data_IF_462835968314
#
_entry.id   IF_462835968314
#
_cell.length_a   1.000
_cell.length_b   1.000
_cell.length_c   1.000
_cell.angle_alpha   90.00
_cell.angle_beta   90.00
_cell.angle_gamma   90.00
#
_symmetry.space_group_name_H-M   'P 1'
#
loop_
_entity.id
_entity.type
_entity.pdbx_description
1 polymer ?
#
# COMPACT_ATOMS: atom_id res chain seq x y z
N UNK A 1 -24.82 -9.65 13.45
CA UNK A 1 -24.50 -10.86 12.64
C UNK A 1 -24.92 -11.69 12.55
N UNK A 2 -25.34 -12.72 12.45
CA UNK A 2 -25.03 -14.16 12.49
C UNK A 2 -23.37 -14.67 12.31
N UNK A 3 -22.76 -15.26 13.16
CA UNK A 3 -21.43 -15.79 12.53
C UNK A 3 -21.45 -17.08 11.07
N UNK A 4 -21.48 -16.92 10.24
CA UNK A 4 -20.91 -18.22 9.23
C UNK A 4 -20.18 -18.91 9.62
N UNK A 5 -20.85 -20.33 9.73
CA UNK A 5 -19.81 -21.28 9.99
C UNK A 5 -19.23 -22.23 8.36
N UNK A 6 -18.07 -22.06 8.23
CA UNK A 6 -18.03 -23.34 6.72
C UNK A 6 -17.79 -24.40 7.72
N UNK A 7 -17.86 -25.33 7.44
CA UNK A 7 -17.06 -26.90 7.90
C UNK A 7 -16.60 -27.22 6.71
N UNK A 8 -15.23 -27.57 6.67
CA UNK A 8 -14.35 -28.41 5.76
C UNK A 8 -14.45 -30.18 6.34
N UNK A 9 -14.28 -30.97 5.40
CA UNK A 9 -13.94 -32.44 5.56
C UNK A 9 -12.22 -32.58 6.16
N UNK A 10 -12.51 -33.62 7.37
CA UNK A 10 -10.94 -33.82 7.56
C UNK A 10 -10.10 -34.40 6.52
N UNK A 11 -9.09 -34.06 6.68
CA UNK A 11 -8.04 -33.81 5.92
C UNK A 11 -6.55 -34.73 6.23
N UNK A 12 -6.23 -35.18 7.31
CA UNK A 12 -5.70 -36.29 7.91
C UNK A 12 -4.73 -35.75 8.61
N UNK A 13 -4.51 -34.30 8.24
CA UNK A 13 -3.32 -33.69 9.18
C UNK A 13 -3.16 -33.35 10.56
N UNK A 14 -4.53 -33.80 11.03
CA UNK A 14 -4.71 -33.11 12.62
C UNK A 14 -4.62 -34.52 12.83
N UNK A 15 -3.57 -34.22 13.91
CA UNK A 15 -2.55 -35.09 15.23
C UNK A 15 -4.08 -35.17 16.22
N UNK A 16 -4.43 -36.02 16.08
CA UNK A 16 -5.18 -36.43 17.39
C UNK A 16 -4.39 -37.17 18.39
N UNK A 17 -4.44 -36.71 20.03
CA UNK A 17 -3.62 -37.14 21.21
C UNK A 17 -3.98 -38.83 20.79
N UNK A 18 -3.28 -39.78 21.34
CA UNK A 18 -4.11 -41.35 21.24
C UNK A 18 -5.00 -41.14 22.58
N UNK A 19 -5.96 -41.08 22.25
CA UNK A 19 -7.07 -41.10 23.43
C UNK A 19 -7.84 -42.63 23.75
N UNK A 20 -7.25 -42.66 24.75
CA UNK A 20 -7.76 -44.44 25.17
C UNK A 20 -9.18 -44.14 25.53
N UNK A 21 -9.70 -45.46 25.56
CA UNK A 21 -11.31 -45.71 25.67
C UNK A 21 -11.61 -45.29 26.92
N UNK A 22 -10.43 -46.15 28.30
CA UNK A 22 -11.12 -46.33 29.17
C UNK A 22 -10.62 -44.70 29.78
N UNK A 23 -10.00 -43.95 29.43
CA UNK A 23 -9.55 -42.72 29.80
C UNK A 23 -11.15 -41.84 29.70
N UNK A 24 -11.55 -41.95 28.67
CA UNK A 24 -12.58 -40.99 28.16
C UNK A 24 -13.96 -41.90 29.32
N UNK A 25 -13.96 -43.05 29.66
CA UNK A 25 -15.43 -43.78 29.92
C UNK A 25 -14.82 -43.05 31.58
N UNK A 26 -13.93 -42.79 31.97
CA UNK A 26 -13.45 -42.72 33.59
C UNK A 26 -14.11 -41.07 33.55
N UNK A 27 -13.78 -40.30 32.46
CA UNK A 27 -14.04 -38.87 32.98
C UNK A 27 -15.16 -38.78 32.60
N UNK A 28 -15.81 -39.83 31.82
CA UNK A 28 -17.55 -39.59 31.57
C UNK A 28 -18.00 -39.68 32.91
N UNK A 29 -17.25 -40.86 33.59
CA UNK A 29 -18.04 -41.67 34.83
C UNK A 29 -18.23 -40.83 36.26
N UNK A 30 -16.90 -39.96 36.17
CA UNK A 30 -16.83 -38.73 37.27
C UNK A 30 -17.98 -37.77 37.40
N UNK A 31 -18.08 -37.28 36.35
CA UNK A 31 -18.89 -36.24 35.60
C UNK A 31 -20.40 -36.58 35.86
N UNK A 32 -20.82 -38.02 35.05
CA UNK A 32 -22.07 -38.74 35.62
C UNK A 32 -22.35 -38.76 36.95
N UNK A 33 -21.38 -39.22 37.70
CA UNK A 33 -21.74 -39.19 39.12
C UNK A 33 -22.11 -37.91 39.97
N UNK A 34 -21.26 -37.03 39.49
CA UNK A 34 -21.69 -35.57 39.88
C UNK A 34 -22.37 -34.87 39.35
N UNK A 35 -23.40 -34.73 38.37
CA UNK A 35 -24.56 -34.25 37.31
C UNK A 35 -25.55 -34.99 37.24
N UNK A 36 -25.75 -36.22 37.03
CA UNK A 36 -26.46 -37.30 36.74
C UNK A 36 -27.09 -37.60 35.86
N UNK A 37 -26.69 -36.57 34.41
CA UNK A 37 -26.78 -36.36 33.32
C UNK A 37 -25.27 -36.45 32.59
N UNK A 38 -25.59 -37.68 31.53
CA UNK A 38 -24.60 -37.70 30.39
C UNK A 38 -24.34 -36.68 29.02
N UNK A 39 -25.90 -36.55 28.82
CA UNK A 39 -25.31 -35.27 27.80
C UNK A 39 -24.75 -33.88 28.50
N UNK A 40 -25.04 -33.49 29.58
CA UNK A 40 -24.60 -32.54 30.70
C UNK A 40 -22.86 -33.19 30.45
N UNK A 41 -22.48 -34.17 30.72
CA UNK A 41 -20.94 -34.98 31.18
C UNK A 41 -20.19 -34.59 29.79
N UNK A 42 -21.13 -35.24 28.86
CA UNK A 42 -20.40 -35.14 27.56
C UNK A 42 -20.21 -33.58 27.21
N UNK A 43 -21.12 -32.81 27.18
CA UNK A 43 -20.68 -31.68 26.93
C UNK A 43 -19.84 -30.37 27.61
N UNK A 44 -19.89 -31.18 29.08
CA UNK A 44 -18.67 -30.65 30.07
C UNK A 44 -16.82 -31.22 29.71
N UNK A 45 -17.00 -32.25 29.16
CA UNK A 45 -15.75 -32.86 28.95
C UNK A 45 -14.99 -32.62 27.64
N UNK A 46 -16.40 -32.29 26.59
CA UNK A 46 -15.64 -31.58 25.24
C UNK A 46 -15.49 -29.79 25.71
N UNK A 47 -15.91 -29.42 26.48
CA UNK A 47 -15.58 -28.15 26.40
C UNK A 47 -14.51 -27.79 27.48
N UNK A 48 -14.09 -28.72 28.45
CA UNK A 48 -12.92 -28.53 29.13
C UNK A 48 -11.80 -29.56 29.05
N UNK A 49 -11.97 -30.22 28.23
CA UNK A 49 -11.10 -31.72 27.16
C UNK A 49 -10.96 -32.74 28.53
N UNK A 50 -10.34 -33.40 28.18
CA UNK A 50 -10.15 -34.87 28.94
C UNK A 50 -8.51 -34.77 29.61
N UNK A 51 -8.21 -35.00 30.82
CA UNK A 51 -7.18 -35.83 31.45
C UNK A 51 -6.63 -36.60 31.79
N UNK A 52 -6.21 -37.59 31.21
CA UNK A 52 -5.72 -38.93 31.61
C UNK A 52 -4.91 -38.91 33.01
N UNK A 53 -5.17 -40.23 33.73
CA UNK A 53 -4.62 -40.57 35.05
C UNK A 53 -3.19 -40.00 35.29
N UNK A 54 -2.17 -40.73 33.53
CA UNK A 54 -0.87 -40.06 33.44
C UNK A 54 -0.35 -38.77 33.76
N UNK A 55 -1.14 -37.91 33.22
CA UNK A 55 -0.86 -36.65 33.02
C UNK A 55 -1.24 -35.85 32.14
N UNK A 56 -1.36 -36.50 31.02
CA UNK A 56 -1.78 -36.29 29.14
C UNK A 56 -2.69 -35.67 29.72
N UNK A 57 -3.05 -34.40 28.54
CA UNK A 57 -3.74 -33.69 28.84
C UNK A 57 -4.37 -33.18 27.16
N UNK A 58 -5.83 -33.66 26.86
CA UNK A 58 -6.58 -33.45 25.70
C UNK A 58 -6.94 -31.95 25.58
N UNK A 59 -6.22 -31.32 24.69
CA UNK A 59 -7.10 -29.83 24.39
C UNK A 59 -8.76 -29.97 24.59
N UNK A 60 -9.86 -28.96 25.41
CA UNK A 60 -11.16 -29.01 25.12
C UNK A 60 -11.43 -27.87 23.92
N UNK A 61 -12.88 -28.09 23.40
CA UNK A 61 -13.44 -26.85 22.22
C UNK A 61 -12.78 -25.51 22.76
N UNK A 62 -12.53 -25.52 23.96
CA UNK A 62 -11.86 -23.80 24.71
C UNK A 62 -10.62 -23.51 24.33
N UNK A 63 -10.06 -24.63 24.57
CA UNK A 63 -8.43 -24.28 24.72
C UNK A 63 -8.20 -24.15 22.97
N UNK A 64 -8.78 -25.36 22.10
CA UNK A 64 -8.45 -25.35 20.48
C UNK A 64 -9.03 -23.62 20.20
N UNK A 65 -9.95 -23.08 20.50
CA UNK A 65 -10.64 -21.65 20.08
C UNK A 65 -9.80 -20.83 21.10
N UNK A 66 -9.25 -20.48 21.78
CA UNK A 66 -7.93 -19.94 22.16
C UNK A 66 -6.73 -19.93 21.34
N UNK A 67 -6.57 -21.17 20.94
CA UNK A 67 -5.82 -21.36 20.59
C UNK A 67 -5.68 -20.43 18.60
N UNK A 68 -7.27 -20.99 18.44
CA UNK A 68 -7.75 -20.17 16.74
C UNK A 68 -7.55 -19.18 16.91
N UNK A 69 -7.92 -18.46 18.37
CA UNK A 69 -8.08 -16.87 18.14
C UNK A 69 -6.10 -16.13 18.80
N UNK A 70 -5.58 -17.09 19.20
CA UNK A 70 -3.93 -16.87 19.17
C UNK A 70 -3.23 -16.83 18.19
N UNK A 71 -3.60 -17.49 17.09
CA UNK A 71 -3.04 -17.67 16.01
C UNK A 71 -3.72 -16.70 14.73
N UNK A 72 -4.69 -16.49 14.77
CA UNK A 72 -5.71 -15.34 14.26
C UNK A 72 -4.65 -14.35 14.90
N UNK A 73 -4.36 -13.54 16.12
CA UNK A 73 -3.85 -12.27 16.42
C UNK A 73 -2.39 -12.64 16.37
N UNK A 74 -2.04 -13.61 15.79
CA UNK A 74 -0.43 -13.77 15.50
C UNK A 74 -0.07 -13.93 13.84
N UNK A 75 -1.42 -13.67 13.03
CA UNK A 75 -1.47 -13.05 11.65
C UNK A 75 -1.64 -11.28 11.57
N UNK A 76 -0.83 -10.91 12.10
CA UNK A 76 0.03 -9.68 11.61
C UNK A 76 0.56 -10.05 10.80
N UNK A 77 1.03 -8.83 9.52
CA UNK A 77 2.30 -8.69 8.48
C UNK A 77 2.10 -9.87 7.31
N UNK A 78 1.23 -11.15 7.53
CA UNK A 78 1.54 -11.85 5.84
C UNK A 78 0.98 -11.31 4.80
N UNK A 79 0.23 -10.09 5.02
CA UNK A 79 -0.69 -9.19 4.16
C UNK A 79 -0.55 -7.91 4.56
N UNK A 80 0.66 -7.11 4.91
CA UNK A 80 0.64 -5.55 5.10
C UNK A 80 0.77 -5.53 3.30
N UNK A 81 -0.06 -5.41 2.37
CA UNK A 81 -0.54 -4.63 1.06
C UNK A 81 -0.38 -3.92 0.90
N UNK A 82 -0.27 -2.66 2.04
CA UNK A 82 0.00 -1.71 2.75
C UNK A 82 1.72 -1.35 2.09
N UNK A 83 2.76 -1.87 2.81
CA UNK A 83 4.12 -2.16 2.74
C UNK A 83 4.02 -2.15 0.71
N UNK A 84 3.60 -3.47 0.21
CA UNK A 84 3.64 -3.68 -1.20
C UNK A 84 3.05 -2.55 -1.60
N UNK A 85 2.08 -1.34 -1.71
CA UNK A 85 1.83 -0.54 -2.21
C UNK A 85 2.33 0.64 -2.54
N UNK A 86 2.96 0.98 -1.06
CA UNK A 86 4.18 2.02 -0.80
C UNK A 86 5.52 1.55 -1.34
N UNK A 87 6.19 0.34 -1.75
CA UNK A 87 6.86 0.44 -2.66
C UNK A 87 6.55 1.09 -4.06
N UNK A 88 5.47 0.28 -4.61
CA UNK A 88 4.43 0.46 -6.03
C UNK A 88 4.64 2.30 -6.35
N UNK A 89 4.15 2.73 -5.43
CA UNK A 89 4.03 4.05 -5.36
C UNK A 89 5.10 4.94 -5.50
N UNK A 90 6.40 4.38 -4.58
CA UNK A 90 7.89 5.30 -4.31
C UNK A 90 8.51 5.02 -5.82
N UNK A 91 8.30 3.68 -6.69
CA UNK A 91 8.93 3.34 -7.96
C UNK A 91 7.74 4.39 -9.22
N UNK A 92 6.64 4.30 -9.15
CA UNK A 92 6.45 5.34 -9.62
C UNK A 92 6.70 6.76 -9.71
N UNK A 93 6.74 7.47 -8.47
CA UNK A 93 7.28 8.55 -8.15
C UNK A 93 8.56 8.70 -8.52
N UNK A 94 9.54 7.82 -8.54
CA UNK A 94 11.23 7.64 -9.57
C UNK A 94 11.01 7.88 -11.05
N UNK A 95 10.42 7.06 -11.48
CA UNK A 95 9.75 6.69 -12.99
C UNK A 95 9.12 8.27 -13.29
N UNK A 96 8.42 9.24 -12.53
CA UNK A 96 7.58 10.31 -13.04
C UNK A 96 9.17 11.32 -13.23
N UNK A 97 9.56 11.30 -12.18
CA UNK A 97 10.96 12.17 -11.89
C UNK A 97 12.08 11.87 -12.57
N UNK A 98 12.40 10.68 -13.07
CA UNK A 98 13.23 10.21 -14.60
C UNK A 98 12.54 10.82 -15.96
N UNK A 99 11.29 10.76 -16.01
CA UNK A 99 10.85 11.29 -16.92
C UNK A 99 10.78 12.99 -17.37
N UNK A 100 10.63 13.38 -16.30
CA UNK A 100 10.41 15.18 -15.92
C UNK A 100 12.02 15.42 -16.20
N UNK A 101 12.77 15.20 -15.90
CA UNK A 101 14.13 14.93 -16.32
C UNK A 101 14.64 14.88 -17.70
N UNK A 102 14.00 14.16 -18.09
CA UNK A 102 14.72 13.82 -19.80
C UNK A 102 14.06 14.64 -20.40
N UNK A 103 12.51 14.99 -19.71
CA UNK A 103 12.15 16.16 -20.97
C UNK A 103 12.16 17.68 -20.98
N UNK A 104 12.75 18.06 -19.72
CA UNK A 104 14.02 19.28 -19.32
C UNK A 104 14.76 19.32 -20.17
N UNK A 105 15.51 18.36 -20.18
CA UNK A 105 16.93 18.25 -20.75
C UNK A 105 16.66 17.76 -22.61
N UNK A 106 15.65 17.42 -23.09
CA UNK A 106 15.47 17.35 -24.17
C UNK A 106 14.57 18.85 -24.79
N UNK A 107 14.46 19.48 -23.51
CA UNK A 107 13.84 21.11 -23.93
C UNK A 107 14.98 22.17 -23.98
N UNK A 108 16.01 22.01 -23.29
CA UNK A 108 17.20 22.91 -23.32
C UNK A 108 17.92 22.02 -24.84
N UNK A 109 17.74 21.16 -24.74
CA UNK A 109 18.52 20.67 -26.15
C UNK A 109 17.91 20.90 -27.13
N UNK A 110 16.58 21.54 -26.91
CA UNK A 110 15.52 21.89 -28.78
C UNK A 110 15.71 23.30 -28.42
N UNK A 111 16.58 24.13 -27.71
CA UNK A 111 16.35 25.26 -27.54
C UNK A 111 16.30 26.41 -28.27
N UNK A 112 15.88 27.80 -27.72
CA UNK A 112 15.01 28.34 -28.80
C UNK A 112 15.25 28.67 -30.03
N UNK A 113 14.18 28.13 -30.61
CA UNK A 113 13.65 28.15 -31.88
C UNK A 113 14.70 29.22 -32.95
N UNK A 114 15.69 29.44 -33.51
CA UNK A 114 15.94 30.02 -34.28
C UNK A 114 15.16 31.54 -34.86
N UNK A 115 15.12 32.44 -34.17
CA UNK A 115 14.44 33.44 -35.02
C UNK A 115 14.66 33.56 -36.57
N UNK A 116 13.70 34.08 -36.88
CA UNK A 116 13.53 33.58 -38.63
C UNK A 116 14.89 35.30 -38.91
N UNK A 117 15.96 34.71 -39.59
CA UNK A 117 17.21 35.99 -39.92
C UNK A 117 16.22 36.43 -40.96
N UNK A 118 15.77 37.93 -40.65
CA UNK A 118 15.22 38.58 -42.01
C UNK A 118 16.34 38.56 -43.11
N UNK A 119 16.10 38.02 -44.21
CA UNK A 119 17.55 38.59 -45.44
C UNK A 119 17.99 39.70 -45.57
N UNK A 120 18.91 39.66 -44.90
CA UNK A 120 19.95 40.95 -45.21
C UNK A 120 19.38 41.44 -47.12
N UNK A 121 18.90 42.58 -46.84
CA UNK A 121 18.37 43.20 -48.43
C UNK A 121 19.58 42.93 -49.06
N UNK A 122 19.52 42.00 -50.53
CA UNK A 122 20.25 42.61 -51.61
C UNK A 122 20.51 44.19 -51.67
N UNK A 123 22.26 44.28 -51.65
CA UNK A 123 22.37 45.80 -51.56
C UNK A 123 22.47 45.90 -53.45
N UNK A 124 21.48 46.20 -54.11
CA UNK A 124 21.02 46.42 -55.83
C UNK A 124 23.06 47.28 -55.86
N UNK A 125 23.77 47.79 -56.67
CA UNK A 125 24.52 48.95 -56.49
C UNK A 125 23.61 49.92 -57.34
N UNK A 126 23.52 51.21 -56.99
CA UNK A 126 22.86 52.54 -57.13
C UNK A 126 23.37 53.35 -58.58
N UNK A 127 22.11 53.61 -59.53
CA UNK A 127 22.28 54.59 -60.46
C UNK A 127 22.21 55.68 -59.48
N UNK A 128 22.97 56.92 -60.30
CA UNK A 128 22.99 58.32 -59.40
C UNK A 128 22.22 59.26 -59.92
N UNK A 129 21.51 59.64 -59.14
CA UNK A 129 20.91 60.81 -59.26
C UNK A 129 19.54 61.50 -58.68
N UNK A 130 19.90 62.93 -58.15
CA UNK A 130 19.02 63.89 -57.79
C UNK A 130 19.34 64.08 -56.12
N UNK A 131 20.27 64.78 -55.91
CA UNK A 131 20.51 65.96 -55.02
C UNK A 131 18.99 66.54 -55.05
N UNK A 132 19.37 67.27 -53.07
CA UNK A 132 17.45 67.80 -52.86
C UNK A 132 17.78 67.76 -51.47
N UNK A 133 18.93 68.38 -50.44
CA UNK A 133 19.56 69.74 -49.78
C UNK A 133 17.90 69.68 -48.48
N UNK A 134 18.44 70.33 -47.45
CA UNK A 134 18.24 69.91 -45.64
C UNK A 134 17.09 70.34 -45.18
N UNK A 135 17.22 69.22 -43.99
CA UNK A 135 17.23 69.96 -42.34
C UNK A 135 16.19 70.35 -41.60
N UNK A 136 15.68 69.69 -41.13
CA UNK A 136 14.82 70.93 -39.08
C UNK A 136 14.74 69.40 -38.58
N UNK A 137 15.10 69.29 -37.11
CA UNK A 137 15.41 70.09 -35.76
C UNK A 137 15.83 68.66 -34.75
N UNK A 138 17.19 68.93 -34.08
CA UNK A 138 16.89 68.02 -32.81
C UNK A 138 16.42 68.50 -31.56
N UNK A 139 15.96 68.17 -30.78
CA UNK A 139 16.25 68.16 -29.57
C UNK A 139 15.37 69.00 -28.08
N UNK A 140 14.76 68.69 -27.45
CA UNK A 140 14.70 68.93 -25.94
C UNK A 140 14.51 67.65 -25.27
N UNK A 141 15.27 66.61 -24.54
CA UNK A 141 15.38 67.10 -23.26
C UNK A 141 15.39 68.73 -22.51
N UNK A 142 14.34 68.19 -21.65
CA UNK A 142 14.48 68.44 -20.26
C UNK A 142 13.08 67.91 -19.39
N UNK A 143 13.15 67.71 -17.83
CA UNK A 143 12.65 68.51 -16.77
C UNK A 143 11.11 67.62 -16.16
N UNK A 144 11.33 66.78 -15.22
CA UNK A 144 9.79 66.54 -14.75
C UNK A 144 10.25 65.37 -13.99
N UNK A 145 11.00 64.98 -13.03
CA UNK A 145 10.08 65.45 -11.19
C UNK A 145 9.13 64.10 -11.14
N UNK A 146 9.80 63.29 -10.32
CA UNK A 146 9.64 63.10 -8.58
C UNK A 146 8.54 62.17 -8.35
N UNK A 147 8.46 61.36 -7.52
CA UNK A 147 7.60 60.80 -6.69
C UNK A 147 6.60 59.91 -7.22
N UNK A 148 5.76 58.85 -6.34
CA UNK A 148 5.92 58.48 -5.01
C UNK A 148 4.59 57.40 -4.83
N UNK A 149 5.56 56.31 -4.43
CA UNK A 149 4.57 55.24 -3.66
C UNK A 149 3.62 54.20 -4.52
#
# INVERSE_FOLDING_TARGET
>A
MPARFRFSQWDGTQDIPALDADDVLQSLSDDLLSFGDLQQALRNMMQRGIRTPDGDRTDGMRDLLQRLRQQRRQQPERFDLSSVFDDIQRQLDEILDMERDTLDDRLDEVGPRPQPQEPAGEQIPGDPSQQGQPQRQMRDQQDGQQGEQ
#
